data_IF_402975959998
#
_entry.id   IF_402975959998
#
_cell.length_a   1.000
_cell.length_b   1.000
_cell.length_c   1.000
_cell.angle_alpha   90.00
_cell.angle_beta   90.00
_cell.angle_gamma   90.00
#
_symmetry.space_group_name_H-M   'P 1'
#
loop_
_entity.id
_entity.type
_entity.pdbx_description
1 polymer ?
#
# COMPACT_ATOMS: atom_id res chain seq x y z
N UNK A 1 -39.59 -11.21 19.70
CA UNK A 1 -40.09 -11.64 21.31
C UNK A 1 -39.39 -10.61 22.13
N UNK A 2 -40.06 -9.91 23.17
CA UNK A 2 -38.92 -9.40 24.30
C UNK A 2 -38.39 -9.95 24.96
N UNK A 3 -37.38 -10.43 25.35
CA UNK A 3 -37.35 -10.64 26.88
C UNK A 3 -36.92 -10.13 27.87
N UNK A 4 -37.19 -10.44 28.86
CA UNK A 4 -37.61 -9.72 29.89
C UNK A 4 -36.19 -9.76 30.39
N UNK A 5 -34.78 -9.56 29.86
CA UNK A 5 -33.69 -9.54 31.17
C UNK A 5 -33.77 -7.88 31.90
N UNK A 6 -33.90 -8.24 33.42
CA UNK A 6 -33.99 -7.60 34.70
C UNK A 6 -32.63 -6.52 34.23
N UNK A 7 -33.12 -5.21 34.36
CA UNK A 7 -32.15 -3.80 34.19
C UNK A 7 -31.34 -4.00 34.79
N UNK A 8 -31.08 -4.45 36.20
CA UNK A 8 -29.86 -4.32 37.08
C UNK A 8 -28.99 -5.21 36.53
N UNK A 9 -29.35 -6.46 35.68
CA UNK A 9 -28.20 -7.19 35.48
C UNK A 9 -27.23 -6.36 34.12
N UNK A 10 -27.65 -5.83 33.30
CA UNK A 10 -27.53 -5.16 32.51
C UNK A 10 -26.14 -4.36 32.38
N UNK A 11 -26.07 -3.70 33.48
CA UNK A 11 -25.57 -2.17 34.31
C UNK A 11 -24.21 -3.13 33.93
N UNK A 12 -23.61 -4.16 33.82
CA UNK A 12 -22.33 -4.65 34.02
C UNK A 12 -21.58 -5.81 33.38
N UNK A 13 -22.44 -5.63 31.99
CA UNK A 13 -22.33 -6.86 30.92
C UNK A 13 -20.58 -6.78 30.20
N UNK A 14 -19.89 -7.28 30.37
CA UNK A 14 -18.98 -7.21 29.62
C UNK A 14 -18.20 -8.14 28.25
N UNK A 15 -18.08 -7.96 26.79
CA UNK A 15 -17.60 -9.09 26.17
C UNK A 15 -16.94 -8.22 25.59
N UNK A 16 -16.19 -8.97 23.86
CA UNK A 16 -15.05 -8.75 23.19
C UNK A 16 -16.05 -8.56 22.01
N UNK A 17 -17.28 -9.22 22.06
CA UNK A 17 -18.26 -9.74 20.83
C UNK A 17 -19.63 -8.91 20.70
N UNK A 18 -20.01 -8.09 20.10
CA UNK A 18 -21.83 -8.11 20.36
C UNK A 18 -22.17 -7.57 19.24
N UNK A 19 -23.28 -7.90 18.81
CA UNK A 19 -24.59 -7.72 17.81
C UNK A 19 -25.12 -6.99 17.93
N UNK A 20 -25.34 -6.00 17.41
CA UNK A 20 -26.24 -4.93 17.26
C UNK A 20 -27.63 -4.90 15.87
N UNK A 21 -28.61 -5.02 16.56
CA UNK A 21 -29.94 -5.55 15.59
C UNK A 21 -30.92 -4.67 15.83
N UNK A 22 -31.69 -4.23 14.84
CA UNK A 22 -32.26 -2.63 14.42
C UNK A 22 -33.10 -2.57 13.61
N UNK A 23 -33.97 -2.27 13.80
CA UNK A 23 -34.87 -1.89 12.19
C UNK A 23 -35.11 -0.77 11.67
N UNK A 24 -34.80 -0.86 10.56
CA UNK A 24 -33.99 0.61 9.71
C UNK A 24 -35.43 1.80 10.12
N UNK A 25 -36.36 1.83 10.38
CA UNK A 25 -37.56 2.70 10.40
C UNK A 25 -37.11 3.40 12.16
N UNK A 26 -36.25 2.76 12.93
CA UNK A 26 -36.18 2.93 14.55
C UNK A 26 -34.86 3.32 14.85
N UNK A 27 -33.48 3.22 13.30
CA UNK A 27 -32.13 3.75 13.57
C UNK A 27 -32.23 4.90 14.14
N UNK A 28 -31.38 5.57 15.42
CA UNK A 28 -31.37 6.71 15.68
C UNK A 28 -30.39 7.39 15.04
N UNK A 29 -30.15 7.44 13.41
CA UNK A 29 -29.26 7.90 12.34
C UNK A 29 -30.15 7.97 11.13
N UNK A 30 -29.90 9.01 10.37
CA UNK A 30 -30.73 9.33 9.25
C UNK A 30 -30.80 8.00 8.48
N UNK A 31 -29.82 7.31 8.38
CA UNK A 31 -29.40 5.75 7.10
C UNK A 31 -28.58 4.89 8.04
N UNK A 32 -28.42 3.77 7.18
CA UNK A 32 -27.55 2.99 7.45
C UNK A 32 -26.14 3.33 7.41
N UNK A 33 -25.44 4.31 6.64
CA UNK A 33 -24.21 4.54 6.09
C UNK A 33 -23.48 6.13 7.79
N UNK A 34 -24.70 6.42 7.79
CA UNK A 34 -24.50 7.33 9.16
C UNK A 34 -24.41 6.11 10.38
N UNK A 35 -25.06 4.92 10.89
CA UNK A 35 -24.25 4.15 11.24
C UNK A 35 -23.81 3.78 11.07
N UNK A 36 -22.88 3.28 10.27
CA UNK A 36 -21.87 2.65 9.94
C UNK A 36 -20.63 3.56 10.16
N UNK A 37 -20.34 5.06 9.44
CA UNK A 37 -19.71 5.66 10.27
C UNK A 37 -19.38 6.07 11.71
N UNK A 38 -20.92 5.92 12.23
CA UNK A 38 -21.05 6.00 13.99
C UNK A 38 -20.01 4.79 14.26
N UNK A 39 -20.56 3.51 13.87
CA UNK A 39 -19.65 2.14 14.20
C UNK A 39 -18.05 2.32 14.18
N UNK A 40 -17.32 3.14 12.78
CA UNK A 40 -16.16 2.86 12.83
C UNK A 40 -15.43 3.95 13.42
N UNK A 41 -16.16 5.14 14.59
CA UNK A 41 -15.64 6.10 15.77
C UNK A 41 -15.23 5.17 17.01
N UNK A 42 -16.19 3.82 16.89
CA UNK A 42 -15.84 2.99 18.62
C UNK A 42 -14.67 2.52 19.00
N UNK A 43 -14.14 2.75 20.02
CA UNK A 43 -12.72 2.93 20.69
C UNK A 43 -12.26 1.49 20.76
N UNK A 44 -11.09 0.81 20.25
CA UNK A 44 -10.76 -0.46 20.32
C UNK A 44 -11.53 -1.43 19.41
N UNK A 45 -12.20 -0.83 18.59
CA UNK A 45 -12.60 -1.79 17.49
C UNK A 45 -12.43 -2.53 16.58
N UNK A 46 -11.74 -3.37 16.53
CA UNK A 46 -11.04 -4.57 15.91
C UNK A 46 -11.94 -4.50 14.89
N UNK A 47 -12.39 -5.78 14.59
CA UNK A 47 -13.25 -5.91 13.33
C UNK A 47 -14.75 -5.33 13.42
N UNK A 48 -15.66 -5.09 12.59
CA UNK A 48 -16.86 -4.73 12.33
C UNK A 48 -17.82 -5.56 10.94
N UNK A 49 -18.63 -6.36 10.75
CA UNK A 49 -18.84 -6.61 9.83
C UNK A 49 -20.65 -6.01 10.03
N UNK A 50 -21.64 -5.60 8.59
CA UNK A 50 -22.56 -5.22 8.89
C UNK A 50 -23.57 -5.23 7.34
N UNK A 51 -24.47 -5.76 7.33
CA UNK A 51 -25.40 -6.11 6.36
C UNK A 51 -27.25 -5.33 6.80
N UNK A 52 -27.99 -5.45 5.41
CA UNK A 52 -29.04 -4.83 6.00
C UNK A 52 -30.05 -6.15 5.29
N UNK A 53 -30.95 -6.70 6.32
CA UNK A 53 -31.37 -7.42 5.94
C UNK A 53 -33.12 -7.30 5.51
N UNK A 54 -33.49 -6.90 4.25
CA UNK A 54 -34.38 -6.54 3.69
C UNK A 54 -35.53 -7.82 2.84
N UNK A 55 -34.59 -8.97 2.79
CA UNK A 55 -35.43 -10.10 1.92
C UNK A 55 -35.89 -11.39 3.13
N UNK A 56 -36.23 -11.28 4.13
CA UNK A 56 -36.71 -11.83 5.71
C UNK A 56 -37.89 -11.82 5.33
N UNK A 57 -38.46 -12.62 6.41
CA UNK A 57 -40.41 -12.05 6.43
C UNK A 57 -40.42 -11.48 7.73
N UNK A 58 -39.25 -10.83 8.17
CA UNK A 58 -39.51 -9.65 9.02
C UNK A 58 -39.22 -8.32 8.18
N UNK A 59 -39.54 -7.27 8.66
CA UNK A 59 -39.73 -6.02 8.69
C UNK A 59 -37.74 -5.68 8.40
N UNK A 60 -37.35 -4.63 7.30
CA UNK A 60 -36.02 -4.66 6.88
C UNK A 60 -35.07 -4.01 8.39
N UNK A 61 -34.21 -4.49 8.40
CA UNK A 61 -33.56 -4.44 9.88
C UNK A 61 -32.25 -4.00 9.23
N UNK A 62 -30.86 -3.92 10.39
CA UNK A 62 -29.46 -3.82 9.81
C UNK A 62 -28.72 -5.10 11.50
N UNK A 63 -27.91 -5.82 10.94
CA UNK A 63 -27.31 -6.37 12.09
C UNK A 63 -26.00 -5.55 11.47
N UNK A 64 -25.12 -5.40 12.93
CA UNK A 64 -23.93 -5.28 13.03
C UNK A 64 -23.00 -6.00 13.69
N UNK A 65 -22.38 -6.43 13.54
CA UNK A 65 -20.93 -7.81 14.09
C UNK A 65 -20.51 -7.00 14.67
N UNK A 66 -19.85 -6.68 15.77
CA UNK A 66 -18.62 -5.77 16.50
C UNK A 66 -17.62 -6.15 17.53
N UNK A 67 -16.80 -6.57 16.52
CA UNK A 67 -15.21 -7.43 17.53
C UNK A 67 -14.31 -6.14 17.92
N UNK A 68 -14.22 -6.36 19.59
CA UNK A 68 -13.55 -5.59 20.18
C UNK A 68 -12.17 -6.47 20.83
N UNK A 69 -10.76 -5.24 20.87
CA UNK A 69 -9.62 -5.76 20.91
C UNK A 69 -9.65 -6.59 22.60
N UNK A 70 -10.08 -5.41 23.16
CA UNK A 70 -10.22 -5.50 24.67
C UNK A 70 -11.92 -5.79 25.29
N UNK A 71 -12.15 -6.03 26.50
CA UNK A 71 -13.45 -6.48 26.48
C UNK A 71 -14.10 -4.85 26.71
N UNK A 72 -15.46 -4.93 26.46
CA UNK A 72 -16.08 -3.53 26.21
C UNK A 72 -17.42 -3.81 27.18
N UNK A 73 -17.86 -2.64 27.55
CA UNK A 73 -19.22 -2.49 28.08
C UNK A 73 -20.97 -2.33 27.29
N UNK A 74 -21.28 -3.14 27.55
CA UNK A 74 -22.51 -3.28 26.79
C UNK A 74 -23.08 -1.75 26.92
N UNK A 75 -23.05 -1.03 27.80
CA UNK A 75 -23.52 0.16 27.87
C UNK A 75 -22.67 1.15 26.96
N UNK A 76 -21.50 0.90 26.99
CA UNK A 76 -20.62 1.76 26.69
C UNK A 76 -20.84 1.83 24.98
N UNK A 77 -21.40 0.90 24.17
CA UNK A 77 -21.57 0.51 22.93
C UNK A 77 -22.77 1.35 22.71
N UNK A 78 -24.03 0.78 23.68
CA UNK A 78 -25.25 1.31 23.72
C UNK A 78 -25.65 2.75 23.53
N UNK A 79 -24.63 3.33 24.41
CA UNK A 79 -24.27 5.31 24.17
C UNK A 79 -23.79 5.69 23.32
N UNK A 80 -22.84 4.75 22.91
CA UNK A 80 -21.61 5.35 21.39
C UNK A 80 -22.97 5.49 20.48
N UNK A 81 -23.64 4.20 20.19
CA UNK A 81 -24.38 4.35 18.92
C UNK A 81 -25.95 5.17 19.67
N UNK A 82 -25.88 5.83 20.41
CA UNK A 82 -27.16 6.92 20.93
C UNK A 82 -28.43 5.81 20.66
N UNK A 83 -28.65 4.76 20.62
CA UNK A 83 -29.36 3.53 21.32
C UNK A 83 -29.55 2.72 22.69
N UNK A 84 -31.21 1.87 23.00
CA UNK A 84 -31.66 1.64 23.67
C UNK A 84 -30.26 0.15 23.82
N UNK A 85 -29.49 -0.47 25.45
CA UNK A 85 -28.89 -1.44 25.32
C UNK A 85 -29.71 -2.73 24.68
N UNK A 86 -31.03 -2.57 24.42
CA UNK A 86 -31.70 -4.32 24.20
C UNK A 86 -31.87 -4.78 22.89
N UNK A 87 -30.84 -3.59 21.85
CA UNK A 87 -30.83 -4.00 20.91
C UNK A 87 -29.25 -3.92 20.56
N UNK A 88 -28.69 -4.85 21.44
CA UNK A 88 -27.83 -5.01 21.26
C UNK A 88 -27.40 -6.12 22.33
N UNK A 89 -27.10 -7.62 21.42
CA UNK A 89 -26.92 -9.01 22.14
C UNK A 89 -25.28 -8.96 21.99
N UNK A 90 -25.09 -9.95 23.37
CA UNK A 90 -24.10 -10.61 23.49
C UNK A 90 -23.37 -11.87 22.50
N UNK A 91 -22.87 -11.51 21.55
CA UNK A 91 -22.16 -12.51 21.04
C UNK A 91 -21.36 -13.76 21.60
N UNK A 92 -20.69 -13.30 22.87
CA UNK A 92 -20.08 -14.59 22.90
C UNK A 92 -20.87 -15.56 24.05
N UNK A 93 -20.86 -16.79 24.14
CA UNK A 93 -21.77 -17.69 24.86
C UNK A 93 -21.05 -18.61 25.85
N UNK A 94 -21.46 -18.42 27.29
CA UNK A 94 -20.79 -19.60 28.03
C UNK A 94 -20.11 -21.17 27.74
N UNK A 95 -19.37 -21.77 27.73
CA UNK A 95 -18.74 -22.45 27.07
C UNK A 95 -18.55 -22.70 25.55
N UNK A 96 -18.23 -21.86 25.06
CA UNK A 96 -18.00 -21.44 23.41
C UNK A 96 -16.90 -20.00 23.25
N UNK A 97 -15.74 -21.30 22.79
CA UNK A 97 -14.66 -20.27 22.62
C UNK A 97 -15.11 -19.33 21.64
N UNK A 98 -14.02 -17.98 22.16
CA UNK A 98 -14.29 -16.63 20.97
C UNK A 98 -13.83 -16.87 19.57
N UNK A 99 -13.37 -17.89 19.30
CA UNK A 99 -13.27 -17.73 18.15
C UNK A 99 -14.25 -18.19 17.27
N UNK A 100 -14.99 -19.27 17.83
CA UNK A 100 -15.91 -20.42 17.42
C UNK A 100 -17.35 -19.11 17.59
N UNK A 101 -17.54 -18.41 18.22
CA UNK A 101 -18.57 -17.26 18.82
C UNK A 101 -18.13 -16.32 17.78
N UNK A 102 -17.13 -15.53 17.26
CA UNK A 102 -16.92 -15.02 15.90
C UNK A 102 -17.25 -15.42 14.97
N UNK A 103 -17.12 -16.61 14.49
CA UNK A 103 -17.24 -17.21 13.55
C UNK A 103 -18.92 -17.59 13.62
N UNK A 104 -19.25 -18.08 14.57
CA UNK A 104 -20.94 -18.09 14.07
C UNK A 104 -21.42 -16.64 13.89
N UNK A 105 -21.23 -15.78 14.47
CA UNK A 105 -21.24 -14.18 14.47
C UNK A 105 -21.55 -13.68 13.25
N UNK A 106 -20.03 -13.53 12.43
CA UNK A 106 -20.22 -13.36 11.18
C UNK A 106 -20.52 -14.49 10.27
N UNK A 107 -21.06 -15.50 10.42
CA UNK A 107 -21.43 -16.51 9.05
C UNK A 107 -22.93 -16.09 9.27
N UNK A 108 -24.01 -16.04 10.61
CA UNK A 108 -25.41 -15.56 11.28
C UNK A 108 -25.96 -14.00 9.85
N UNK A 109 -24.41 -12.92 9.43
CA UNK A 109 -25.17 -12.03 8.76
C UNK A 109 -25.38 -12.33 7.58
N UNK A 110 -24.63 -14.03 6.78
CA UNK A 110 -25.52 -13.94 5.57
C UNK A 110 -26.04 -15.26 5.74
N UNK A 111 -26.73 -15.68 6.79
CA UNK A 111 -27.71 -16.82 7.21
C UNK A 111 -26.97 -17.65 6.77
N UNK A 112 -25.80 -18.05 7.02
CA UNK A 112 -25.14 -18.89 6.89
C UNK A 112 -24.79 -20.09 8.11
N UNK A 113 -25.16 -19.86 9.12
CA UNK A 113 -25.45 -21.05 10.44
C UNK A 113 -26.22 -22.48 10.18
N UNK A 114 -25.99 -23.49 10.62
CA UNK A 114 -26.90 -24.21 10.33
C UNK A 114 -28.91 -24.27 10.68
N UNK A 115 -29.02 -23.22 11.79
CA UNK A 115 -29.85 -22.42 12.38
C UNK A 115 -30.67 -21.19 11.74
N UNK A 116 -29.95 -20.93 10.39
CA UNK A 116 -30.43 -20.19 9.69
C UNK A 116 -30.85 -20.85 7.84
N UNK A 117 -30.80 -21.94 8.36
CA UNK A 117 -31.17 -22.15 6.37
C UNK A 117 -31.93 -22.54 5.80
N UNK A 118 -32.83 -22.08 6.72
CA UNK A 118 -34.44 -22.07 6.50
C UNK A 118 -34.75 -20.22 5.60
N UNK A 119 -33.93 -19.85 5.90
CA UNK A 119 -34.32 -18.22 5.86
C UNK A 119 -33.43 -17.61 4.38
N UNK A 120 -33.52 -16.43 4.15
CA UNK A 120 -32.83 -15.90 2.87
C UNK A 120 -31.53 -15.96 2.93
N UNK A 121 -30.90 -16.83 1.96
CA UNK A 121 -29.15 -16.89 2.14
C UNK A 121 -28.91 -15.26 1.39
N UNK A 122 -27.79 -14.40 1.88
CA UNK A 122 -27.43 -13.31 1.47
C UNK A 122 -26.43 -13.57 0.76
N UNK A 123 -25.44 -12.34 0.01
CA UNK A 123 -24.32 -12.50 -0.64
C UNK A 123 -23.67 -12.25 0.75
N UNK A 124 -22.27 -12.91 0.70
CA UNK A 124 -21.67 -12.20 1.28
C UNK A 124 -20.62 -10.82 0.86
N UNK A 125 -21.17 -10.23 -0.58
CA UNK A 125 -20.71 -9.14 -1.24
C UNK A 125 -21.83 -8.36 -0.60
N UNK A 126 -23.07 -8.26 0.35
CA UNK A 126 -23.93 -7.25 0.18
C UNK A 126 -23.11 -6.73 2.02
N UNK A 127 -22.20 -7.34 2.47
CA UNK A 127 -21.51 -7.13 4.13
C UNK A 127 -20.29 -6.15 3.74
N UNK A 128 -20.64 -4.92 4.20
CA UNK A 128 -19.75 -3.97 4.40
C UNK A 128 -19.27 -4.23 5.53
N UNK A 129 -18.14 -4.14 5.63
CA UNK A 129 -16.92 -4.66 6.84
C UNK A 129 -15.50 -3.48 6.51
N UNK A 130 -14.82 -3.47 8.09
CA UNK A 130 -13.36 -3.27 7.85
C UNK A 130 -12.27 -4.11 7.70
N UNK A 131 -12.66 -5.71 7.20
CA UNK A 131 -11.60 -6.79 6.83
C UNK A 131 -11.94 -7.49 5.46
N UNK A 132 -11.77 -8.17 5.09
CA UNK A 132 -12.19 -9.37 3.55
C UNK A 132 -12.92 -10.42 4.36
N UNK A 133 -14.44 -9.59 4.70
CA UNK A 133 -15.38 -10.95 5.28
C UNK A 133 -15.98 -11.63 3.81
N UNK A 134 -15.90 -11.55 2.75
CA UNK A 134 -16.17 -12.66 1.81
C UNK A 134 -15.25 -13.76 1.70
N UNK A 135 -13.98 -13.12 2.29
CA UNK A 135 -12.45 -14.42 1.67
C UNK A 135 -12.73 -15.51 3.43
N UNK A 136 -12.77 -14.37 4.53
CA UNK A 136 -12.93 -15.00 5.81
C UNK A 136 -13.92 -15.85 6.04
N UNK A 137 -15.39 -15.58 5.29
CA UNK A 137 -16.50 -16.14 5.47
C UNK A 137 -16.06 -17.66 4.55
N UNK A 138 -16.09 -17.95 3.52
CA UNK A 138 -15.52 -18.86 2.60
C UNK A 138 -14.29 -19.47 3.52
N UNK A 139 -13.42 -19.15 4.00
CA UNK A 139 -12.68 -20.26 5.11
C UNK A 139 -13.45 -21.03 6.08
N UNK A 140 -13.93 -19.73 6.43
CA UNK A 140 -15.05 -20.54 7.76
C UNK A 140 -16.19 -21.65 7.31
N UNK A 141 -17.00 -21.36 6.29
CA UNK A 141 -17.46 -22.25 5.71
C UNK A 141 -16.83 -23.87 5.35
N UNK A 142 -15.72 -23.58 4.64
CA UNK A 142 -15.05 -24.85 4.42
C UNK A 142 -14.39 -25.40 5.39
N UNK A 143 -14.38 -24.92 6.47
CA UNK A 143 -14.03 -25.22 7.99
C UNK A 143 -15.23 -26.47 8.40
N UNK A 144 -16.30 -25.33 8.64
CA UNK A 144 -17.52 -25.91 9.15
C UNK A 144 -18.41 -27.23 7.83
N UNK A 145 -17.54 -27.68 6.86
CA UNK A 145 -18.16 -28.29 5.86
C UNK A 145 -16.66 -29.99 5.87
N UNK A 146 -16.06 -29.65 6.59
CA UNK A 146 -14.23 -30.82 6.76
C UNK A 146 -13.48 -30.17 5.92
N UNK A 147 -13.69 -29.57 5.02
CA UNK A 147 -12.74 -29.17 3.30
C UNK A 147 -11.55 -28.06 3.55
N UNK A 148 -11.98 -27.39 4.82
CA UNK A 148 -10.32 -26.86 5.30
C UNK A 148 -8.83 -27.66 4.63
N UNK A 149 -8.13 -27.33 3.84
CA UNK A 149 -7.05 -28.34 3.74
C UNK A 149 -5.50 -27.29 3.67
N UNK A 150 -4.51 -27.13 4.40
CA UNK A 150 -2.87 -26.77 4.09
C UNK A 150 -2.91 -26.40 3.12
N UNK A 151 -3.23 -27.05 2.00
CA UNK A 151 -2.76 -26.38 0.36
C UNK A 151 -3.96 -25.78 0.18
N UNK A 152 -5.34 -25.63 0.61
CA UNK A 152 -5.93 -24.41 0.51
C UNK A 152 -5.37 -23.09 0.90
N UNK A 153 -5.12 -22.90 1.95
CA UNK A 153 -4.97 -21.81 2.92
C UNK A 153 -3.28 -21.20 2.24
N UNK A 154 -2.43 -22.01 1.43
CA UNK A 154 -1.10 -21.98 0.33
C UNK A 154 -1.95 -21.14 -0.95
N UNK A 155 -3.14 -21.80 -1.21
CA UNK A 155 -3.67 -21.56 -2.47
C UNK A 155 -4.44 -19.89 -2.51
N UNK A 156 -5.20 -19.91 -1.32
CA UNK A 156 -5.15 -18.92 -0.87
C UNK A 156 -4.45 -17.42 -0.84
N UNK A 157 -3.22 -17.93 -0.06
CA UNK A 157 -2.26 -16.38 0.05
C UNK A 157 -1.84 -16.19 -1.35
N UNK A 158 -1.54 -17.08 -2.13
CA UNK A 158 -0.95 -17.24 -3.29
C UNK A 158 -1.70 -16.32 -4.21
N UNK A 159 -3.01 -16.87 -4.45
CA UNK A 159 -3.97 -15.80 -5.21
C UNK A 159 -4.27 -14.37 -4.76
N UNK A 160 -3.54 -13.86 -3.45
CA UNK A 160 -3.65 -12.32 -3.06
C UNK A 160 -5.08 -12.70 -2.10
N UNK A 161 -5.52 -13.99 -1.75
CA UNK A 161 -6.92 -13.69 -0.84
C UNK A 161 -6.52 -14.14 0.60
N UNK A 162 -5.57 -13.95 1.33
CA UNK A 162 -4.87 -13.60 2.38
C UNK A 162 -4.01 -12.93 2.71
N UNK A 163 -3.74 -12.32 3.53
CA UNK A 163 -2.50 -11.80 3.72
C UNK A 163 -1.47 -12.93 5.03
N UNK A 164 0.06 -12.55 4.35
CA UNK A 164 0.86 -13.28 5.61
C UNK A 164 0.68 -13.71 6.67
N UNK A 165 0.10 -12.68 7.38
CA UNK A 165 -0.42 -12.61 9.14
C UNK A 165 -1.62 -13.51 9.45
N UNK A 166 -2.30 -13.33 7.87
CA UNK A 166 -3.91 -13.92 8.36
C UNK A 166 -3.51 -15.86 7.72
N UNK A 167 -2.39 -16.31 6.87
CA UNK A 167 -2.21 -17.23 6.52
C UNK A 167 -1.44 -17.37 7.45
N UNK A 168 -0.54 -17.37 8.55
CA UNK A 168 0.25 -17.65 9.27
C UNK A 168 -0.02 -17.92 10.47
N UNK A 169 -1.60 -17.00 11.14
CA UNK A 169 -2.40 -17.51 11.97
C UNK A 169 -3.08 -18.64 11.48
N UNK A 170 -4.02 -18.94 10.52
CA UNK A 170 -4.58 -20.05 10.11
C UNK A 170 -3.73 -21.27 10.15
N UNK A 171 -2.62 -21.48 9.52
CA UNK A 171 -1.58 -22.47 9.33
C UNK A 171 -1.05 -22.77 11.17
N UNK A 172 -0.99 -22.20 11.66
CA UNK A 172 -0.35 -22.22 13.10
C UNK A 172 -1.69 -22.54 14.14
N UNK A 173 -3.38 -22.39 13.56
CA UNK A 173 -4.08 -22.54 14.34
C UNK A 173 -4.26 -24.16 13.62
N UNK A 174 -4.10 -24.44 12.67
CA UNK A 174 -4.80 -25.52 12.28
C UNK A 174 -4.12 -26.90 11.65
N UNK A 175 -2.99 -26.37 11.54
CA UNK A 175 -1.79 -27.22 10.33
C UNK A 175 -0.11 -26.81 11.48
N UNK A 176 -0.34 -27.01 12.60
CA UNK A 176 0.60 -26.52 13.80
C UNK A 176 2.09 -26.62 12.91
N UNK A 177 1.96 -27.88 12.39
CA UNK A 177 3.37 -29.21 11.86
C UNK A 177 3.90 -28.17 10.90
N UNK A 178 3.24 -27.55 10.12
CA UNK A 178 3.42 -27.23 8.86
C UNK A 178 4.00 -25.80 8.85
N UNK A 179 4.05 -25.20 10.01
CA UNK A 179 4.24 -23.61 10.32
C UNK A 179 6.23 -23.24 10.01
N UNK A 180 6.71 -24.16 10.17
CA UNK A 180 8.17 -24.03 9.74
C UNK A 180 7.82 -24.27 8.30
N UNK A 181 7.43 -25.13 8.05
CA UNK A 181 7.61 -24.81 5.98
C UNK A 181 6.80 -24.04 5.45
N UNK A 182 6.00 -23.21 6.24
CA UNK A 182 4.99 -22.32 5.52
C UNK A 182 6.32 -21.06 5.31
N UNK A 183 7.06 -20.38 6.19
CA UNK A 183 7.60 -19.65 5.36
C UNK A 183 8.71 -19.55 4.29
N UNK A 184 9.31 -20.46 4.36
CA UNK A 184 9.59 -21.12 3.06
C UNK A 184 8.83 -21.48 1.10
N UNK A 185 7.62 -21.91 1.84
CA UNK A 185 6.80 -21.69 0.56
C UNK A 185 5.92 -20.54 0.50
N UNK A 186 5.91 -19.62 1.26
CA UNK A 186 5.52 -18.27 1.11
C UNK A 186 6.87 -17.44 0.44
N UNK A 187 7.74 -17.61 0.69
CA UNK A 187 8.85 -17.09 0.04
C UNK A 187 8.57 -17.68 -1.52
N UNK A 188 8.94 -18.77 -1.56
CA UNK A 188 9.14 -18.67 -3.15
C UNK A 188 7.76 -18.63 -3.53
N UNK A 189 7.02 -18.57 -3.20
CA UNK A 189 5.17 -18.16 -4.15
C UNK A 189 5.65 -16.51 -3.94
N UNK A 190 6.11 -15.81 -3.25
CA UNK A 190 6.35 -14.37 -3.56
C UNK A 190 7.49 -13.97 -4.46
N UNK A 191 8.10 -15.09 -4.39
CA UNK A 191 9.37 -15.18 -5.69
C UNK A 191 8.79 -15.26 -7.12
N UNK A 192 7.55 -16.37 -6.81
CA UNK A 192 7.13 -16.84 -8.63
C UNK A 192 6.17 -15.76 -8.74
N UNK A 193 5.26 -15.16 -7.71
CA UNK A 193 4.21 -13.96 -7.95
C UNK A 193 5.13 -13.03 -8.74
N UNK A 194 6.36 -12.28 -8.64
CA UNK A 194 7.22 -11.39 -8.74
C UNK A 194 7.52 -11.55 -10.41
N UNK A 195 8.11 -13.10 -10.52
CA UNK A 195 8.23 -13.35 -11.80
C UNK A 195 6.97 -13.43 -12.94
N UNK A 196 6.26 -13.49 -12.44
CA UNK A 196 5.02 -13.60 -13.17
C UNK A 196 4.73 -12.11 -13.65
N UNK A 197 4.74 -11.73 -12.68
CA UNK A 197 4.22 -10.08 -12.51
C UNK A 197 5.60 -9.03 -13.89
N UNK A 198 6.52 -9.82 -13.79
CA UNK A 198 7.93 -9.41 -14.57
C UNK A 198 7.25 -9.65 -15.74
N UNK A 199 7.11 -11.20 -16.27
CA UNK A 199 7.01 -11.67 -17.50
C UNK A 199 5.45 -10.76 -18.00
N UNK A 200 4.28 -10.67 -17.29
CA UNK A 200 3.25 -9.76 -17.69
C UNK A 200 3.83 -8.20 -17.87
N UNK A 201 4.48 -7.51 -17.30
CA UNK A 201 4.95 -6.13 -17.66
C UNK A 201 5.77 -6.20 -18.95
N UNK A 202 6.49 -6.95 -19.32
CA UNK A 202 7.64 -7.03 -20.23
C UNK A 202 6.69 -7.56 -22.02
N UNK A 203 5.37 -8.21 -21.65
CA UNK A 203 4.36 -8.24 -22.66
C UNK A 203 3.91 -7.58 -23.08
N UNK A 204 3.36 -6.18 -22.00
CA UNK A 204 2.29 -5.41 -22.08
C UNK A 204 3.12 -3.91 -22.70
N UNK A 205 4.36 -3.75 -21.60
CA UNK A 205 4.78 -2.52 -21.86
C UNK A 205 5.68 -2.04 -23.10
N UNK A 206 5.15 -0.96 -23.46
CA UNK A 206 5.81 -0.39 -24.48
C UNK A 206 7.45 0.06 -24.14
N UNK A 207 8.47 -0.50 -24.99
CA UNK A 207 9.85 -0.50 -24.54
C UNK A 207 10.36 0.98 -24.71
N UNK A 208 9.85 1.89 -25.35
CA UNK A 208 10.31 3.37 -25.95
C UNK A 208 9.74 4.15 -24.85
N UNK A 209 9.29 3.73 -23.71
CA UNK A 209 8.42 4.69 -22.72
C UNK A 209 9.34 4.51 -21.28
N UNK A 210 10.46 4.37 -21.14
CA UNK A 210 11.51 4.49 -20.28
C UNK A 210 11.57 6.12 -20.45
N UNK A 211 11.98 6.49 -19.00
CA UNK A 211 11.48 7.89 -18.47
C UNK A 211 12.56 7.82 -17.48
N UNK A 212 13.57 8.95 -17.64
CA UNK A 212 14.71 8.90 -16.34
C UNK A 212 14.82 11.09 -16.25
N UNK A 213 14.70 11.39 -15.31
CA UNK A 213 14.62 12.61 -14.65
C UNK A 213 15.76 12.87 -13.68
N UNK A 214 16.29 13.67 -13.66
CA UNK A 214 17.40 14.17 -13.10
C UNK A 214 17.61 15.38 -12.44
N UNK A 215 17.50 15.17 -10.98
CA UNK A 215 16.97 16.29 -9.79
C UNK A 215 18.33 16.63 -9.07
N UNK A 216 18.77 17.97 -9.25
CA UNK A 216 20.39 18.12 -8.71
C UNK A 216 20.15 19.48 -8.48
N UNK A 217 20.96 19.89 -7.35
CA UNK A 217 20.93 21.05 -6.44
C UNK A 217 21.47 20.74 -4.70
N UNK A 218 21.66 21.83 -4.04
CA UNK A 218 21.78 21.81 -2.54
C UNK A 218 20.96 20.85 -1.65
N UNK A 219 21.79 20.02 -0.98
CA UNK A 219 20.85 20.12 0.27
C UNK A 219 19.38 20.29 0.62
N UNK A 220 18.84 19.92 1.31
CA UNK A 220 17.48 20.13 1.71
C UNK A 220 16.44 21.37 0.86
N UNK A 221 16.49 21.45 -0.12
CA UNK A 221 15.86 22.21 -1.38
C UNK A 221 14.82 21.99 -2.45
N UNK A 222 14.09 20.18 -1.66
CA UNK A 222 12.91 19.75 -2.51
C UNK A 222 13.09 18.45 -3.12
N UNK A 223 14.17 18.81 -3.56
CA UNK A 223 14.53 17.10 -4.83
C UNK A 223 13.74 15.71 -4.55
N UNK A 224 13.91 15.21 -3.31
CA UNK A 224 13.53 14.26 -2.73
C UNK A 224 12.17 14.17 -2.88
N UNK A 225 11.55 15.51 -2.14
CA UNK A 225 10.06 15.25 -2.02
C UNK A 225 9.59 15.36 -3.37
N UNK A 226 9.55 16.20 -4.13
CA UNK A 226 9.45 16.17 -5.35
C UNK A 226 9.66 14.76 -6.21
N UNK A 227 10.73 14.44 -6.30
CA UNK A 227 10.75 12.61 -6.62
C UNK A 227 9.73 11.86 -5.94
N UNK A 228 9.62 11.76 -5.13
CA UNK A 228 8.70 11.11 -4.18
C UNK A 228 6.43 11.52 -4.92
N UNK A 229 6.46 12.69 -4.94
CA UNK A 229 5.56 13.09 -5.62
C UNK A 229 4.64 12.63 -6.34
N UNK A 230 6.01 12.46 -7.30
CA UNK A 230 5.55 12.20 -8.94
C UNK A 230 5.58 10.72 -8.74
N UNK A 231 6.09 9.93 -7.81
CA UNK A 231 6.14 8.38 -7.70
C UNK A 231 4.99 8.18 -7.23
N UNK A 232 4.48 8.97 -6.50
CA UNK A 232 2.99 8.74 -4.96
C UNK A 232 1.90 8.86 -6.48
N UNK A 233 2.26 9.83 -7.71
CA UNK A 233 0.98 10.42 -8.54
C UNK A 233 0.52 9.22 -9.16
N UNK A 234 1.61 7.86 -9.59
CA UNK A 234 1.99 7.16 -10.73
C UNK A 234 1.66 5.86 -10.18
N UNK A 235 2.32 5.29 -9.52
CA UNK A 235 2.21 4.35 -8.48
C UNK A 235 1.24 4.23 -7.45
N UNK A 236 1.40 2.73 -6.97
CA UNK A 236 0.99 2.68 -5.69
C UNK A 236 2.04 1.69 -4.66
N UNK A 237 2.87 1.24 -5.52
CA UNK A 237 4.26 1.21 -4.98
C UNK A 237 5.62 1.17 -5.95
N UNK A 238 6.29 2.12 -5.04
CA UNK A 238 7.70 2.48 -5.97
C UNK A 238 9.20 2.07 -4.81
N UNK A 239 10.43 2.27 -5.47
CA UNK A 239 11.54 1.72 -5.26
C UNK A 239 12.03 3.46 -4.16
N UNK A 240 12.65 3.58 -3.36
CA UNK A 240 13.78 4.34 -2.86
C UNK A 240 14.70 4.17 -2.32
N UNK A 241 16.37 4.13 -2.83
CA UNK A 241 17.62 3.69 -2.84
C UNK A 241 17.69 4.24 -1.09
N UNK A 242 17.02 5.12 -0.36
CA UNK A 242 17.50 6.32 0.55
C UNK A 242 19.21 6.49 0.50
N UNK A 243 19.53 6.08 1.21
CA UNK A 243 20.95 7.08 2.17
C UNK A 243 21.83 4.80 1.87
N UNK A 244 21.36 3.88 1.67
CA UNK A 244 21.63 3.13 1.64
C UNK A 244 23.36 2.68 0.25
N UNK A 245 24.20 1.80 1.07
CA UNK A 245 25.55 1.75 0.06
C UNK A 245 25.02 0.64 -0.75
N UNK A 246 24.16 -0.26 -0.82
CA UNK A 246 24.33 -0.86 -1.10
C UNK A 246 22.93 -0.60 -2.09
N UNK A 247 22.07 0.07 -3.37
CA UNK A 247 21.61 0.98 -3.81
C UNK A 247 20.08 0.28 -3.92
N UNK A 248 19.84 -1.40 -4.32
CA UNK A 248 19.09 -2.28 -4.48
C UNK A 248 18.75 -3.28 -4.00
N UNK A 249 19.45 -2.74 -2.76
CA UNK A 249 19.36 -4.24 -1.58
C UNK A 249 17.63 -4.58 -1.32
N UNK A 250 16.77 -3.71 -1.34
CA UNK A 250 15.40 -4.16 -1.31
C UNK A 250 14.33 -3.84 -2.29
N UNK A 251 14.94 -3.99 -3.21
CA UNK A 251 14.30 -3.93 -4.87
C UNK A 251 13.46 -4.95 -4.80
N UNK A 252 12.16 -5.23 -5.19
CA UNK A 252 11.56 -6.37 -5.19
C UNK A 252 10.48 -6.32 -6.25
N UNK A 253 11.30 -5.84 -7.46
CA UNK A 253 10.50 -5.37 -8.91
C UNK A 253 9.57 -4.06 -9.15
N UNK A 254 9.74 -3.07 -8.11
CA UNK A 254 8.99 -1.85 -8.63
C UNK A 254 8.81 -1.01 -10.07
N UNK A 255 8.52 -0.51 -10.96
CA UNK A 255 8.78 0.15 -11.81
C UNK A 255 8.82 1.68 -11.68
N UNK A 256 8.39 2.18 -10.86
CA UNK A 256 8.95 3.83 -10.10
C UNK A 256 9.98 3.58 -9.29
N UNK A 257 11.14 3.68 -9.82
CA UNK A 257 13.01 4.03 -9.06
C UNK A 257 13.42 5.24 -8.83
N UNK A 258 13.36 5.29 -7.34
CA UNK A 258 13.96 6.94 -7.16
C UNK A 258 15.56 6.42 -6.45
N UNK A 259 16.81 7.07 -7.38
CA UNK A 259 18.01 7.32 -6.67
C UNK A 259 18.20 8.52 -5.74
N UNK A 260 17.83 8.61 -4.75
CA UNK A 260 18.05 9.25 -3.71
C UNK A 260 19.34 9.82 -3.28
N UNK A 261 20.01 10.54 -2.97
CA UNK A 261 21.55 11.31 -3.14
C UNK A 261 22.06 11.08 -4.05
N UNK A 262 22.64 10.61 -5.11
CA UNK A 262 23.11 9.85 -5.92
C UNK A 262 24.47 10.37 -6.21
N UNK A 263 25.19 9.75 -5.70
CA UNK A 263 27.05 10.27 -6.00
C UNK A 263 27.60 9.86 -6.80
N UNK A 264 28.97 10.23 -7.37
CA UNK A 264 30.07 9.52 -8.00
C UNK A 264 30.57 8.21 -7.25
N UNK A 265 30.60 8.50 -5.93
CA UNK A 265 31.30 7.54 -5.43
C UNK A 265 30.17 5.97 -5.12
N UNK A 266 28.98 6.25 -5.16
CA UNK A 266 28.08 5.22 -5.32
C UNK A 266 27.47 4.19 -6.14
N UNK A 267 28.05 4.47 -7.40
CA UNK A 267 27.57 3.57 -8.75
C UNK A 267 28.38 3.95 -9.87
N UNK A 268 29.03 2.44 -10.07
CA UNK A 268 30.04 2.28 -11.12
C UNK A 268 29.21 3.10 -12.81
N UNK A 269 29.71 4.28 -13.55
CA UNK A 269 29.44 4.72 -14.87
C UNK A 269 28.39 3.58 -15.39
N UNK A 270 29.35 2.38 -15.93
CA UNK A 270 29.16 1.99 -16.96
C UNK A 270 27.73 0.74 -16.45
N UNK A 271 27.43 0.80 -15.03
CA UNK A 271 26.47 0.23 -14.11
C UNK A 271 24.97 0.98 -14.37
N UNK A 272 25.55 2.39 -14.15
CA UNK A 272 24.32 3.42 -14.13
C UNK A 272 24.05 3.75 -15.94
N UNK A 273 24.87 3.70 -16.83
CA UNK A 273 24.40 3.87 -18.18
C UNK A 273 23.76 2.48 -18.49
N UNK A 274 24.03 1.42 -17.75
CA UNK A 274 23.07 0.10 -18.77
C UNK A 274 21.70 0.07 -18.32
N UNK A 275 21.75 0.38 -16.47
CA UNK A 275 20.46 0.51 -15.61
C UNK A 275 19.45 1.63 -16.41
N UNK A 276 19.95 2.98 -16.72
CA UNK A 276 19.22 4.09 -17.67
C UNK A 276 19.14 4.06 -18.85
N UNK A 277 19.48 2.74 -19.78
CA UNK A 277 18.96 2.37 -20.88
C UNK A 277 17.77 2.61 -21.30
N UNK A 278 17.31 3.07 -22.33
CA UNK A 278 16.01 2.54 -22.75
C UNK A 278 16.02 1.67 -23.21
N UNK A 279 16.67 1.01 -24.40
CA UNK A 279 16.67 -0.63 -25.25
C UNK A 279 17.39 -1.57 -23.94
N UNK A 280 17.51 -0.99 -23.02
CA UNK A 280 18.49 -2.33 -22.07
C UNK A 280 17.02 -2.33 -20.63
N UNK A 281 15.94 -3.43 -20.90
CA UNK A 281 14.95 -3.66 -20.45
C UNK A 281 15.42 -4.95 -19.45
N UNK A 282 16.60 -5.86 -19.56
CA UNK A 282 17.03 -6.47 -18.73
C UNK A 282 18.01 -6.59 -18.49
N UNK A 283 18.49 -5.11 -17.61
CA UNK A 283 19.77 -5.15 -16.86
C UNK A 283 20.22 -6.11 -16.16
N UNK A 284 21.30 -7.01 -16.09
CA UNK A 284 21.94 -7.36 -15.01
C UNK A 284 22.85 -6.16 -14.83
N UNK A 285 22.98 -5.82 -14.10
CA UNK A 285 24.05 -5.43 -13.13
C UNK A 285 25.43 -6.12 -13.38
N UNK A 286 26.50 -5.27 -13.56
CA UNK A 286 27.61 -6.19 -13.16
C UNK A 286 27.46 -6.61 -11.83
N UNK A 287 29.24 -7.78 -11.65
CA UNK A 287 28.74 -8.67 -10.86
C UNK A 287 28.48 -8.75 -9.06
N UNK A 288 28.14 -7.29 -8.49
CA UNK A 288 27.66 -6.86 -7.49
C UNK A 288 26.04 -7.32 -7.41
N UNK A 289 25.24 -6.95 -8.75
CA UNK A 289 24.01 -6.88 -8.75
C UNK A 289 23.05 -7.94 -9.11
N UNK A 290 24.15 -8.84 -9.37
CA UNK A 290 23.85 -10.23 -10.56
C UNK A 290 22.31 -10.95 -10.70
N UNK A 291 21.34 -10.39 -9.52
CA UNK A 291 19.73 -11.23 -9.04
C UNK A 291 18.93 -10.64 -9.49
N UNK A 292 18.72 -9.07 -9.45
CA UNK A 292 17.62 -8.24 -9.80
C UNK A 292 17.71 -7.50 -11.56
N UNK A 293 16.55 -7.99 -11.79
CA UNK A 293 15.85 -7.63 -13.18
C UNK A 293 15.21 -5.99 -12.98
N UNK A 294 15.79 -4.85 -13.32
CA UNK A 294 15.51 -3.85 -13.02
C UNK A 294 14.23 -3.59 -13.81
N UNK A 295 13.08 -3.50 -13.58
CA UNK A 295 11.95 -3.22 -14.58
C UNK A 295 11.37 -1.84 -14.89
N UNK A 296 12.06 -0.71 -14.42
CA UNK A 296 11.91 0.53 -14.14
C UNK A 296 11.43 0.89 -15.81
N UNK A 297 10.49 1.87 -15.64
CA UNK A 297 9.45 2.58 -16.29
C UNK A 297 10.15 4.54 -16.08
N UNK A 298 10.06 4.38 -15.49
CA UNK A 298 10.71 5.71 -13.97
C UNK A 298 12.18 5.84 -13.67
N UNK A 299 12.78 6.41 -14.22
CA UNK A 299 13.70 6.86 -12.76
C UNK A 299 14.12 8.22 -12.45
N UNK A 300 13.96 8.68 -11.11
CA UNK A 300 14.08 10.03 -10.65
C UNK A 300 15.23 9.53 -9.72
N UNK A 301 16.63 10.58 -10.76
CA UNK A 301 17.93 10.85 -9.81
C UNK A 301 17.86 12.22 -9.03
N UNK A 302 18.02 11.87 -7.80
CA UNK A 302 18.60 13.50 -7.27
C UNK A 302 19.61 13.16 -6.73
N UNK A 303 20.50 14.33 -6.91
CA UNK A 303 21.95 14.48 -6.34
C UNK A 303 22.14 16.03 -6.40
N UNK A 304 23.49 16.08 -5.63
CA UNK A 304 23.96 17.24 -5.28
C UNK A 304 24.42 17.60 -6.84
N UNK A 305 25.03 16.72 -7.86
CA UNK A 305 25.78 17.51 -8.76
C UNK A 305 24.78 17.49 -9.88
N UNK A 306 24.77 18.26 -10.98
CA UNK A 306 24.47 18.40 -12.25
C UNK A 306 24.77 16.39 -12.83
N UNK A 307 23.95 16.28 -14.29
CA UNK A 307 24.63 15.02 -14.61
C UNK A 307 26.18 15.25 -15.06
N UNK A 308 26.77 16.74 -15.68
CA UNK A 308 27.60 16.36 -16.30
C UNK A 308 28.49 16.81 -15.07
N UNK A 309 28.88 17.27 -13.76
CA UNK A 309 29.72 17.63 -12.68
C UNK A 309 29.78 15.94 -12.13
N UNK A 310 28.84 15.30 -12.91
CA UNK A 310 28.57 14.00 -11.99
C UNK A 310 29.52 13.06 -12.82
N UNK A 311 29.31 13.21 -13.92
CA UNK A 311 30.36 12.31 -15.17
C UNK A 311 31.81 13.30 -14.56
N UNK A 312 32.14 14.52 -14.44
CA UNK A 312 33.53 15.24 -14.57
C UNK A 312 34.09 14.51 -13.28
N UNK A 313 33.38 14.76 -12.24
CA UNK A 313 33.67 14.37 -11.14
C UNK A 313 34.35 12.68 -11.12
N UNK A 314 33.63 11.16 -11.63
CA UNK A 314 33.71 10.22 -12.00
C UNK A 314 34.85 10.44 -13.44
N UNK A 315 35.44 10.95 -14.02
CA UNK A 315 35.96 10.80 -14.87
C UNK A 315 38.03 11.44 -14.05
N UNK A 316 37.68 12.58 -13.23
CA UNK A 316 38.81 13.16 -12.70
C UNK A 316 38.74 12.05 -11.32
N UNK A 317 38.23 11.37 -11.39
CA UNK A 317 38.39 9.97 -10.05
C UNK A 317 39.43 8.61 -10.75
N UNK A 318 39.87 8.49 -11.98
CA UNK A 318 40.25 7.82 -12.99
C UNK A 318 38.92 6.28 -13.00
N UNK A 319 37.67 7.03 -12.91
CA UNK A 319 36.70 5.81 -12.59
C UNK A 319 35.71 5.66 -13.84
N UNK A 320 36.07 6.31 -15.14
CA UNK A 320 35.60 6.01 -16.47
C UNK A 320 36.62 5.96 -17.29
N UNK A 321 36.53 5.33 -18.51
CA UNK A 321 37.36 4.99 -19.10
C UNK A 321 37.72 6.10 -20.24
N UNK A 322 38.37 6.29 -20.79
CA UNK A 322 38.97 7.01 -22.21
C UNK A 322 37.83 7.31 -23.15
N UNK A 323 37.08 5.70 -23.21
CA UNK A 323 36.25 5.65 -24.38
C UNK A 323 34.47 6.40 -24.18
N UNK A 324 34.48 6.15 -22.37
CA UNK A 324 33.24 6.50 -22.08
C UNK A 324 33.06 7.84 -21.87
N UNK A 325 32.19 8.68 -22.91
CA UNK A 325 32.03 10.15 -23.24
C UNK A 325 30.81 10.59 -21.76
N UNK A 326 30.66 11.82 -21.95
CA UNK A 326 29.38 12.07 -21.12
C UNK A 326 28.04 12.20 -22.15
N UNK A 327 27.88 12.14 -23.50
CA UNK A 327 26.98 11.82 -24.57
C UNK A 327 26.31 10.68 -24.19
N UNK A 328 27.11 10.01 -23.61
CA UNK A 328 26.27 8.40 -23.51
C UNK A 328 25.22 8.43 -22.10
N UNK A 329 25.67 9.45 -21.51
CA UNK A 329 24.81 9.65 -20.23
C UNK A 329 23.54 10.86 -20.42
N UNK A 330 23.77 12.02 -20.98
CA UNK A 330 23.12 12.65 -21.99
C UNK A 330 22.13 12.15 -22.26
N UNK A 331 22.32 11.32 -23.28
CA UNK A 331 20.92 10.62 -24.11
C UNK A 331 20.42 9.66 -23.59
N UNK A 332 20.65 9.43 -22.22
CA UNK A 332 19.54 8.38 -21.05
C UNK A 332 18.66 9.52 -21.04
N UNK A 333 19.05 10.71 -20.17
CA UNK A 333 18.16 11.62 -19.38
C UNK A 333 16.90 12.68 -20.70
N UNK A 334 15.71 12.22 -20.05
CA UNK A 334 14.95 13.15 -20.50
C UNK A 334 15.05 14.74 -20.02
N UNK A 335 14.72 14.49 -18.97
CA UNK A 335 14.76 15.84 -18.47
C UNK A 335 15.67 16.39 -17.19
N UNK A 336 16.16 17.58 -17.06
CA UNK A 336 17.12 17.66 -15.99
C UNK A 336 16.57 18.92 -15.24
N UNK A 337 16.33 18.95 -13.59
CA UNK A 337 15.64 19.91 -13.26
C UNK A 337 16.61 20.57 -12.37
N UNK A 338 17.25 21.54 -12.12
CA UNK A 338 18.35 22.44 -11.44
C UNK A 338 17.46 22.92 -10.11
N UNK A 339 17.01 22.60 -8.93
CA UNK A 339 16.31 23.19 -7.59
C UNK A 339 17.70 23.92 -7.19
N UNK A 340 17.37 24.90 -6.99
CA UNK A 340 17.75 26.64 -5.75
C UNK A 340 16.73 27.44 -5.47
N UNK A 341 17.48 28.62 -5.61
CA UNK A 341 16.16 29.89 -5.10
C UNK A 341 15.53 29.57 -6.47
N UNK A 342 15.23 29.45 -7.49
CA UNK A 342 14.55 28.68 -8.61
C UNK A 342 14.00 27.54 -9.06
N UNK A 343 13.38 27.11 -9.85
CA UNK A 343 13.12 25.71 -10.00
C UNK A 343 13.61 25.77 -11.46
N UNK A 344 14.68 25.24 -12.43
CA UNK A 344 15.10 25.72 -13.98
C UNK A 344 15.14 24.24 -14.25
N UNK A 345 14.39 24.35 -15.68
CA UNK A 345 14.43 23.00 -16.30
C UNK A 345 15.66 23.33 -17.27
N UNK A 346 16.88 22.67 -17.28
CA UNK A 346 17.87 22.99 -18.09
C UNK A 346 18.01 21.85 -19.35
N UNK A 347 18.60 22.41 -20.15
CA UNK A 347 18.70 21.53 -21.70
C UNK A 347 20.82 21.55 -21.16
N UNK A 348 21.52 20.44 -21.43
CA UNK A 348 22.63 20.61 -21.25
C UNK A 348 23.24 19.54 -22.32
N UNK A 349 23.70 20.45 -23.40
CA UNK A 349 24.51 20.00 -24.74
C UNK A 349 26.30 19.64 -24.33
N UNK A 350 26.51 18.68 -24.58
CA UNK A 350 28.26 18.52 -25.27
C UNK A 350 28.01 18.71 -26.48
N UNK A 351 29.16 19.86 -27.16
CA UNK A 351 29.68 20.10 -28.52
C UNK A 351 30.93 20.50 -28.64
N UNK A 352 31.79 19.44 -29.30
CA UNK A 352 33.46 19.49 -29.34
C UNK A 352 34.31 19.47 -27.97
N UNK A 353 33.61 18.92 -27.07
CA UNK A 353 34.02 18.40 -25.79
C UNK A 353 34.30 20.06 -24.50
N UNK A 354 32.95 20.92 -25.36
CA UNK A 354 32.56 21.90 -24.11
C UNK A 354 31.14 21.40 -24.03
N UNK A 355 30.80 21.84 -22.63
CA UNK A 355 29.73 21.66 -22.64
C UNK A 355 28.63 22.72 -22.19
N UNK A 356 27.81 23.38 -22.61
CA UNK A 356 26.64 24.40 -22.41
C UNK A 356 25.29 24.27 -21.86
N UNK A 357 24.89 24.67 -21.50
CA UNK A 357 24.15 24.94 -20.03
C UNK A 357 22.82 26.10 -20.27
N UNK A 358 21.62 25.91 -20.29
CA UNK A 358 20.65 26.57 -20.99
C UNK A 358 19.74 26.57 -19.94
N UNK A 359 18.57 27.47 -19.05
CA UNK A 359 17.88 27.45 -18.73
C UNK A 359 16.65 27.80 -19.53
N UNK A 360 15.58 26.45 -20.03
CA UNK A 360 14.66 26.26 -20.59
C UNK A 360 13.57 26.96 -20.02
N UNK A 361 13.10 26.79 -18.65
CA UNK A 361 11.94 27.28 -18.46
C UNK A 361 12.32 27.74 -16.91
N UNK A 362 11.84 28.46 -16.19
CA UNK A 362 12.80 29.30 -14.36
C UNK A 362 11.31 28.94 -14.35
N UNK A 363 11.30 29.22 -13.22
CA UNK A 363 9.55 29.33 -11.88
C UNK A 363 10.70 29.31 -10.02
N UNK A 364 9.99 30.26 -9.47
CA UNK A 364 10.18 30.30 -8.17
C UNK A 364 10.57 28.70 -7.15
N UNK A 365 11.68 28.43 -6.30
CA UNK A 365 10.86 27.71 -5.52
C UNK A 365 11.02 28.04 -4.01
N UNK A 366 9.34 27.54 -4.57
CA UNK A 366 8.47 28.49 -2.79
C UNK A 366 8.84 27.73 -1.35
N UNK A 367 10.13 26.71 -1.57
CA UNK A 367 10.62 25.89 -0.26
C UNK A 367 11.84 26.53 -0.43
N UNK A 368 12.70 27.34 -0.97
CA UNK A 368 14.11 27.54 -0.87
C UNK A 368 14.44 28.14 0.35
N UNK A 369 13.55 28.85 0.82
CA UNK A 369 13.64 30.00 2.01
C UNK A 369 13.31 29.28 2.99
N UNK A 370 12.37 27.81 2.76
CA UNK A 370 12.56 26.95 4.09
C UNK A 370 13.57 26.14 4.67
N UNK A 371 14.88 26.26 3.93
CA UNK A 371 15.11 24.79 4.00
C UNK A 371 16.16 25.30 5.27
N UNK A 372 16.07 23.77 6.20
CA UNK A 372 16.76 23.83 7.12
C UNK A 372 15.43 23.72 8.61
N UNK A 373 13.97 24.28 7.94
CA UNK A 373 12.81 23.83 9.01
C UNK A 373 12.72 22.63 8.89
N UNK A 374 12.33 21.87 10.13
CA UNK A 374 11.70 20.89 10.91
C UNK A 374 10.37 20.44 9.88
N UNK A 375 10.01 21.17 9.45
CA UNK A 375 8.54 20.73 8.87
C UNK A 375 8.28 22.33 7.92
N UNK A 376 8.40 21.55 6.37
CA UNK A 376 7.49 22.67 5.95
C UNK A 376 6.11 23.32 5.63
N UNK A 377 5.38 24.08 5.92
CA UNK A 377 3.79 24.05 5.23
C UNK A 377 3.40 23.13 3.92
N UNK A 378 1.88 22.79 4.83
CA UNK A 378 1.13 21.82 3.14
C UNK A 378 1.70 22.85 1.75
N UNK A 379 0.94 24.16 2.18
CA UNK A 379 0.75 24.91 1.48
C UNK A 379 2.19 25.37 0.03
N UNK A 380 3.04 25.34 0.66
CA UNK A 380 4.73 25.77 0.40
C UNK A 380 4.70 24.35 -0.59
N UNK A 381 4.59 23.00 -0.12
CA UNK A 381 4.98 21.93 -0.71
C UNK A 381 3.53 21.68 -1.79
N UNK A 382 2.34 21.63 -1.84
CA UNK A 382 1.75 21.81 -2.64
C UNK A 382 1.96 22.90 -4.04
N UNK A 383 2.40 23.70 -3.42
CA UNK A 383 2.87 24.93 -4.66
C UNK A 383 4.25 24.12 -5.18
N UNK A 384 5.16 23.88 -4.33
CA UNK A 384 6.43 22.94 -5.14
C UNK A 384 6.06 21.60 -6.17
N UNK A 385 5.03 21.19 -5.74
CA UNK A 385 4.56 20.15 -6.68
C UNK A 385 4.05 20.29 -7.64
N UNK A 386 2.72 21.65 -7.87
CA UNK A 386 2.54 22.14 -9.21
C UNK A 386 3.56 22.89 -10.22
N UNK A 387 4.57 23.51 -9.26
CA UNK A 387 6.00 23.57 -10.24
C UNK A 387 6.57 23.05 -10.75
N UNK A 388 6.82 21.47 -10.57
CA UNK A 388 7.39 20.56 -10.42
C UNK A 388 6.73 19.69 -12.05
N UNK A 389 5.81 19.28 -11.56
CA UNK A 389 4.54 19.07 -12.48
C UNK A 389 3.98 19.62 -14.04
N UNK A 390 4.21 21.09 -13.77
CA UNK A 390 4.29 21.72 -14.68
C UNK A 390 5.83 21.84 -15.81
N UNK A 391 6.71 21.74 -14.98
CA UNK A 391 8.07 21.40 -15.84
C UNK A 391 8.10 20.29 -16.28
N UNK A 392 7.93 19.41 -15.95
CA UNK A 392 7.68 18.11 -16.95
C UNK A 392 6.68 18.20 -17.52
N UNK A 393 5.46 18.33 -17.68
CA UNK A 393 4.60 18.31 -18.64
C UNK A 393 4.66 19.08 -19.95
N UNK A 394 6.07 20.10 -19.84
CA UNK A 394 5.85 21.44 -20.88
C UNK A 394 6.16 20.96 -22.27
N UNK A 395 6.05 19.63 -22.65
CA UNK A 395 6.24 19.17 -24.25
C UNK A 395 5.89 17.50 -24.32
N UNK A 396 4.35 17.18 -23.75
CA UNK A 396 3.77 15.95 -24.54
C UNK A 396 3.12 16.61 -25.37
#
# INVERSE_FOLDING_TARGET
MKSNVDENKMKNVKSKLFMYVQQIKWLPFENVEALERRVKTLHNLDKYAMIVHDKDDAEPHVHVVMLFEKRVLLRTVAKHLNDDPSYIEVGTKKGISLEMSKQNNFLYLIHGTKNSLSKHQYSADDVKANFHYKQYIEVVKKKYQGKLTYKEIVSMYSQGKLLKLQTMSLVKEYFPTKITSLNNTMKALDEVSQEMKQAEWLENTDKDSKKVFWFYGAGGVGKSAAAKHIMEAKYNDYFDSGASRDIFQDYAGQHGIILDDLRPNNIDYSDLLKMLDPFNIEVAGSSRYHNKKLLADIYIITSPFSPYDFYSALKENGKISELDGYDQLQRRIDRVLEFNTDIKLKEITEKSGKVEQHDVETTSNPIFEKKGQKRIPKEDMDELYGVVDKLLSAQE
#
